data_IF_209454026549
#
_entry.id   IF_209454026549
#
_cell.length_a   1.000
_cell.length_b   1.000
_cell.length_c   1.000
_cell.angle_alpha   90.00
_cell.angle_beta   90.00
_cell.angle_gamma   90.00
#
_symmetry.space_group_name_H-M   'P 1'
#
loop_
_entity.id
_entity.type
_entity.pdbx_description
1 polymer ?
#
# COMPACT_ATOMS: atom_id res chain seq x y z
N UNK A 1 -7.64 -3.67 2.04
CA UNK A 1 -7.24 -3.70 3.60
C UNK A 1 -7.68 -4.43 4.67
N UNK A 2 -8.29 -5.39 4.37
CA UNK A 2 -8.21 -6.28 5.27
C UNK A 2 -7.88 -6.74 6.54
N UNK A 3 -6.19 -6.61 6.43
CA UNK A 3 -5.52 -6.74 7.67
C UNK A 3 -5.37 -8.45 7.68
N UNK A 4 -5.81 -9.08 6.74
CA UNK A 4 -5.40 -10.37 6.61
C UNK A 4 -4.06 -11.21 5.69
N UNK A 5 -2.90 -11.87 5.91
CA UNK A 5 -1.84 -12.04 5.26
C UNK A 5 -2.49 -13.11 3.77
N UNK A 6 -1.89 -12.44 2.61
CA UNK A 6 -2.31 -13.45 1.15
C UNK A 6 -3.60 -14.14 1.52
N UNK A 7 -4.66 -12.95 1.44
CA UNK A 7 -5.98 -12.99 1.61
C UNK A 7 -6.53 -12.93 0.45
N UNK A 8 -5.94 -11.92 -0.71
CA UNK A 8 -6.08 -11.47 -2.13
C UNK A 8 -5.41 -12.56 -3.01
N UNK A 9 -6.12 -13.42 -3.82
CA UNK A 9 -5.01 -14.23 -4.44
C UNK A 9 -5.24 -14.26 -6.27
N UNK A 10 -4.53 -14.68 -6.96
CA UNK A 10 -4.47 -14.69 -8.39
C UNK A 10 -6.15 -14.88 -8.89
N UNK A 11 -7.02 -15.49 -8.69
CA UNK A 11 -8.43 -15.42 -8.93
C UNK A 11 -9.00 -13.80 -8.97
N UNK A 12 -9.20 -13.21 -7.89
CA UNK A 12 -9.37 -11.64 -7.77
C UNK A 12 -8.94 -10.75 -8.20
N UNK A 13 -7.81 -11.24 -9.13
CA UNK A 13 -6.99 -10.03 -9.73
C UNK A 13 -7.94 -10.23 -11.06
N UNK A 14 -8.09 -8.94 -11.79
CA UNK A 14 -8.33 -9.16 -13.23
C UNK A 14 -6.94 -9.13 -13.81
N UNK A 15 -6.24 -9.69 -15.33
CA UNK A 15 -5.63 -9.19 -16.38
C UNK A 15 -5.06 -8.32 -16.51
N UNK A 16 -4.01 -7.29 -16.04
CA UNK A 16 -3.46 -5.85 -16.28
C UNK A 16 -3.63 -5.12 -14.93
N UNK A 17 -4.70 -5.61 -13.81
CA UNK A 17 -4.95 -4.94 -13.10
C UNK A 17 -3.72 -3.77 -12.13
N UNK A 18 -4.12 -2.51 -12.10
CA UNK A 18 -2.97 -2.34 -10.60
C UNK A 18 -3.82 -2.48 -9.21
N UNK A 19 -2.63 -3.05 -8.79
CA UNK A 19 -2.89 -3.42 -7.03
C UNK A 19 -2.26 -2.75 -6.35
N UNK A 20 -2.89 -2.03 -5.25
CA UNK A 20 -2.35 -1.14 -4.47
C UNK A 20 -2.47 -2.06 -2.49
N UNK A 21 -1.80 -2.49 -2.57
CA UNK A 21 -1.42 -3.15 -1.28
C UNK A 21 -1.50 -2.76 -0.15
N UNK A 22 -2.08 -1.92 0.86
CA UNK A 22 -1.84 -1.19 2.11
C UNK A 22 -1.98 -2.36 3.41
N UNK A 23 -1.68 -3.61 3.21
CA UNK A 23 -2.15 -4.83 4.45
C UNK A 23 -0.60 -4.79 4.80
N UNK A 24 -0.65 -4.55 5.97
CA UNK A 24 0.30 -4.62 6.89
C UNK A 24 0.09 -5.80 8.15
N UNK A 25 0.61 -6.97 7.35
CA UNK A 25 0.44 -8.34 8.24
C UNK A 25 1.99 -9.01 8.76
N UNK A 26 2.42 -10.06 9.52
CA UNK A 26 3.27 -10.69 9.86
C UNK A 26 2.60 -12.20 9.36
N UNK A 27 3.67 -12.41 8.56
CA UNK A 27 3.50 -14.15 8.09
C UNK A 27 3.95 -14.76 9.91
N UNK A 28 4.13 -16.08 9.37
CA UNK A 28 4.33 -17.02 10.09
C UNK A 28 5.79 -17.34 10.96
N UNK A 29 6.52 -16.65 9.99
CA UNK A 29 7.88 -16.53 10.29
C UNK A 29 8.68 -14.86 10.63
N UNK A 30 7.28 -13.95 11.12
CA UNK A 30 7.71 -12.76 11.52
C UNK A 30 7.64 -11.50 10.56
N UNK A 31 8.08 -12.13 9.14
CA UNK A 31 8.46 -11.45 8.40
C UNK A 31 7.19 -10.50 7.27
N UNK A 32 7.30 -9.35 7.55
CA UNK A 32 6.47 -8.46 6.79
C UNK A 32 5.78 -8.65 5.43
N UNK A 33 4.55 -9.15 5.92
CA UNK A 33 3.87 -9.19 4.13
C UNK A 33 2.54 -8.37 4.18
N UNK A 34 2.38 -8.44 2.85
CA UNK A 34 0.50 -7.62 2.74
C UNK A 34 -0.75 -8.31 2.48
N UNK A 35 -1.60 -7.93 2.49
CA UNK A 35 -3.01 -8.41 2.23
C UNK A 35 -3.24 -9.43 0.54
N UNK A 36 -2.04 -8.87 0.27
CA UNK A 36 -1.95 -9.71 -1.57
C UNK A 36 -1.18 -11.15 -1.76
N UNK A 37 -1.30 -11.80 -2.08
CA UNK A 37 -0.09 -13.02 -2.02
C UNK A 37 0.52 -12.52 -3.63
N UNK A 38 1.79 -11.97 -3.20
CA UNK A 38 2.75 -10.91 -4.05
C UNK A 38 3.02 -12.08 -5.19
N UNK A 39 3.30 -12.79 -4.81
CA UNK A 39 3.90 -14.30 -5.99
C UNK A 39 3.10 -14.52 -6.85
N UNK A 40 1.88 -14.94 -6.51
CA UNK A 40 0.76 -15.27 -7.10
C UNK A 40 0.21 -14.44 -8.46
N UNK A 41 0.51 -13.04 -7.82
CA UNK A 41 -0.76 -12.14 -8.62
C UNK A 41 0.32 -11.15 -9.28
N UNK A 42 1.55 -11.14 -8.84
CA UNK A 42 2.85 -9.72 -9.57
C UNK A 42 2.83 -10.35 -11.16
N UNK A 43 2.73 -11.79 -11.49
CA UNK A 43 2.17 -11.66 -13.10
C UNK A 43 1.46 -11.82 -13.91
N UNK A 44 0.41 -11.21 -12.92
CA UNK A 44 -1.30 -10.94 -13.64
C UNK A 44 -1.69 -9.77 -13.58
N UNK A 45 -0.86 -8.70 -12.61
CA UNK A 45 -1.15 -7.17 -12.36
C UNK A 45 -0.45 -6.53 -13.38
N UNK A 46 -0.32 -5.45 -13.78
CA UNK A 46 0.52 -4.17 -14.56
C UNK A 46 1.25 -3.76 -13.76
N UNK A 47 0.83 -3.51 -12.56
CA UNK A 47 1.69 -2.91 -11.32
C UNK A 47 1.04 -3.58 -10.06
N UNK A 48 2.17 -3.46 -9.27
CA UNK A 48 1.69 -3.82 -7.69
C UNK A 48 2.59 -3.33 -6.40
N UNK A 49 2.35 -2.98 -5.55
CA UNK A 49 3.09 -2.28 -4.57
C UNK A 49 3.86 -3.40 -3.81
N UNK A 50 5.08 -3.66 -3.47
CA UNK A 50 5.82 -4.31 -2.59
C UNK A 50 5.64 -3.95 -1.34
N UNK A 51 5.76 -5.10 0.06
CA UNK A 51 5.23 -5.33 1.17
C UNK A 51 6.66 -5.64 1.63
N UNK A 52 7.41 -5.15 2.57
CA UNK A 52 7.42 -3.75 2.75
C UNK A 52 7.82 -2.96 1.85
N UNK A 53 7.84 -1.50 1.49
CA UNK A 53 8.02 -0.43 1.12
C UNK A 53 7.67 0.44 0.36
N UNK A 54 5.94 -0.15 0.06
CA UNK A 54 5.13 0.58 -1.06
C UNK A 54 4.43 1.71 -0.09
N UNK A 55 3.08 0.99 0.21
CA UNK A 55 1.85 2.33 0.95
C UNK A 55 2.49 3.13 2.11
N UNK A 56 3.30 2.12 2.88
CA UNK A 56 3.88 2.59 4.12
C UNK A 56 4.33 3.91 3.95
N UNK A 57 5.77 4.07 3.42
CA UNK A 57 6.45 5.15 3.28
C UNK A 57 5.55 6.37 2.84
N UNK A 58 4.75 6.33 1.73
CA UNK A 58 3.75 7.02 1.00
C UNK A 58 3.02 8.19 2.46
N UNK A 59 2.33 6.80 3.34
CA UNK A 59 1.70 7.43 4.41
C UNK A 59 2.04 8.56 5.21
N UNK A 60 3.75 8.41 5.57
CA UNK A 60 4.67 8.95 5.65
C UNK A 60 4.89 10.72 5.33
N UNK A 61 4.83 10.57 4.20
CA UNK A 61 4.92 11.68 3.13
C UNK A 61 4.06 12.51 3.15
N UNK A 62 3.00 11.91 3.37
CA UNK A 62 1.32 12.30 3.01
C UNK A 62 0.99 13.33 3.91
N UNK A 63 1.39 12.56 5.47
CA UNK A 63 1.24 13.08 6.63
C UNK A 63 2.39 15.08 6.96
N UNK A 64 3.63 14.57 6.01
CA UNK A 64 4.32 15.88 6.37
C UNK A 64 3.85 16.84 5.03
N UNK A 65 3.47 16.45 3.89
CA UNK A 65 3.14 17.46 3.32
C UNK A 65 1.79 17.88 3.20
N UNK A 66 0.76 17.26 3.95
CA UNK A 66 -0.46 17.73 4.94
C UNK A 66 -0.03 18.98 6.10
N UNK A 67 0.57 18.62 6.33
CA UNK A 67 1.26 19.67 7.78
C UNK A 67 2.30 20.78 7.32
N UNK A 68 2.52 20.93 5.90
CA UNK A 68 3.30 21.95 5.06
C UNK A 68 2.02 22.64 4.16
N UNK A 69 1.11 22.05 3.60
CA UNK A 69 -0.24 22.77 3.10
C UNK A 69 -0.87 23.59 4.51
N UNK A 70 -0.86 22.82 5.07
CA UNK A 70 -1.62 23.65 6.34
C UNK A 70 -0.92 24.69 6.84
N UNK A 71 0.36 24.73 7.28
CA UNK A 71 1.24 26.16 7.37
C UNK A 71 0.93 26.94 6.37
N UNK A 72 1.11 26.44 4.97
CA UNK A 72 0.73 27.83 3.78
C UNK A 72 -0.69 27.87 3.91
N UNK A 73 -1.22 27.35 4.52
CA UNK A 73 -3.04 28.31 4.42
C UNK A 73 -2.81 29.02 5.08
N UNK A 74 -2.13 29.44 6.75
CA UNK A 74 -2.34 30.11 7.55
C UNK A 74 -1.73 30.98 6.98
N UNK A 75 -1.00 31.63 6.57
CA UNK A 75 -0.38 32.90 5.66
C UNK A 75 -1.26 33.48 4.69
N UNK A 76 -1.82 32.48 3.98
CA UNK A 76 -2.76 33.12 2.71
C UNK A 76 -4.34 33.60 3.05
N UNK A 77 -4.46 33.32 4.83
CA UNK A 77 -5.28 34.14 5.44
C UNK A 77 -5.72 36.11 5.52
N UNK A 78 -4.80 36.50 4.47
CA UNK A 78 -5.37 37.77 5.04
C UNK A 78 -6.40 38.63 3.96
#
# INVERSE_FOLDING_TARGET
AIGRAKFVTADFVKPGAVVIDVGMNRDENGKLCGDVDYEAVAPLASHITPVPGGVGPMTITMLMEQTYQAALRTLDRK
#
